data_IF_097060737249
#
_entry.id   IF_097060737249
#
_cell.length_a   1.000
_cell.length_b   1.000
_cell.length_c   1.000
_cell.angle_alpha   90.00
_cell.angle_beta   90.00
_cell.angle_gamma   90.00
#
_symmetry.space_group_name_H-M   'P 1'
#
loop_
_entity.id
_entity.type
_entity.pdbx_description
1 polymer ?
#
# COMPACT_ATOMS: atom_id res chain seq x y z
N UNK A 1 -31.50 -33.92 -23.55
CA UNK A 1 -30.21 -33.03 -23.37
C UNK A 1 -29.42 -34.49 -22.99
N UNK A 2 -28.43 -34.16 -24.11
CA UNK A 2 -27.50 -35.56 -23.68
C UNK A 2 -26.45 -35.24 -22.65
N UNK A 3 -26.35 -36.41 -21.82
CA UNK A 3 -25.89 -36.22 -20.26
C UNK A 3 -24.33 -35.95 -20.38
N UNK A 4 -23.77 -36.23 -21.58
CA UNK A 4 -22.27 -36.31 -21.98
C UNK A 4 -21.83 -34.69 -22.42
N UNK A 5 -23.14 -33.78 -23.01
CA UNK A 5 -23.00 -32.67 -22.96
C UNK A 5 -22.56 -32.01 -21.92
N UNK A 6 -23.74 -31.72 -21.26
CA UNK A 6 -23.82 -31.54 -19.85
C UNK A 6 -22.74 -31.71 -18.97
N UNK A 7 -21.81 -32.94 -18.68
CA UNK A 7 -20.96 -32.70 -18.15
C UNK A 7 -19.89 -32.34 -18.74
N UNK A 8 -19.31 -32.17 -20.02
CA UNK A 8 -18.66 -31.51 -20.78
C UNK A 8 -18.51 -29.92 -20.69
N UNK A 9 -19.87 -29.41 -20.32
CA UNK A 9 -20.09 -27.99 -19.98
C UNK A 9 -19.87 -27.32 -18.38
N UNK A 10 -20.09 -28.66 -17.52
CA UNK A 10 -19.90 -28.29 -16.39
C UNK A 10 -18.06 -28.14 -16.21
N UNK A 11 -17.85 -28.92 -16.72
CA UNK A 11 -16.53 -29.38 -16.92
C UNK A 11 -15.42 -28.15 -17.34
N UNK A 12 -15.80 -27.52 -18.51
CA UNK A 12 -15.03 -26.46 -19.65
C UNK A 12 -15.52 -25.06 -18.29
N UNK A 13 -16.53 -24.98 -17.82
CA UNK A 13 -16.97 -24.03 -16.70
C UNK A 13 -15.97 -24.16 -15.36
N UNK A 14 -15.72 -25.32 -15.03
CA UNK A 14 -14.86 -25.65 -14.04
C UNK A 14 -13.48 -25.13 -13.80
N UNK A 15 -13.00 -25.44 -15.44
CA UNK A 15 -11.62 -24.70 -16.12
C UNK A 15 -11.67 -23.90 -16.03
N UNK A 16 -12.49 -22.94 -17.03
CA UNK A 16 -12.54 -21.21 -17.18
C UNK A 16 -12.49 -20.77 -15.74
N UNK A 17 -13.05 -20.99 -14.42
CA UNK A 17 -13.31 -20.70 -13.08
C UNK A 17 -11.75 -21.04 -12.69
N UNK A 18 -11.17 -22.07 -12.88
CA UNK A 18 -9.72 -22.12 -12.24
C UNK A 18 -8.81 -20.78 -13.27
N UNK A 19 -8.67 -20.93 -13.70
CA UNK A 19 -7.97 -20.05 -15.25
C UNK A 19 -7.95 -19.05 -14.85
N UNK A 20 -9.23 -18.14 -14.31
CA UNK A 20 -9.36 -17.08 -14.02
C UNK A 20 -9.31 -17.13 -12.59
N UNK A 21 -9.26 -17.76 -11.64
CA UNK A 21 -8.40 -17.77 -10.07
C UNK A 21 -7.21 -17.73 -10.35
N UNK A 22 -6.49 -18.59 -11.18
CA UNK A 22 -4.96 -18.89 -11.01
C UNK A 22 -4.15 -17.24 -12.02
N UNK A 23 -5.36 -16.67 -12.85
CA UNK A 23 -5.17 -15.53 -13.66
C UNK A 23 -5.06 -13.99 -12.38
N UNK A 24 -6.18 -14.43 -11.86
CA UNK A 24 -5.97 -13.62 -10.40
C UNK A 24 -5.32 -12.82 -9.79
N UNK A 25 -4.78 -14.56 -9.34
CA UNK A 25 -3.40 -14.59 -8.15
C UNK A 25 -2.03 -14.03 -8.76
N UNK A 26 -2.05 -14.01 -10.17
CA UNK A 26 -1.14 -13.18 -10.87
C UNK A 26 -1.06 -12.13 -10.78
N UNK A 27 -2.33 -11.44 -10.88
CA UNK A 27 -2.61 -10.20 -10.98
C UNK A 27 -2.23 -9.17 -9.78
N UNK A 28 -2.69 -9.96 -8.82
CA UNK A 28 -2.63 -9.57 -7.15
C UNK A 28 -1.01 -9.46 -6.74
N UNK A 29 -0.68 -11.04 -7.04
CA UNK A 29 1.03 -10.90 -6.43
C UNK A 29 2.07 -10.08 -6.74
N UNK A 30 2.61 -9.11 -5.37
CA UNK A 30 3.02 -8.37 -5.38
C UNK A 30 4.11 -8.42 -5.68
N UNK A 31 5.23 -9.78 -5.73
CA UNK A 31 5.99 -10.14 -6.39
C UNK A 31 6.38 -10.10 -7.93
N UNK A 32 5.02 -9.96 -8.67
CA UNK A 32 4.78 -10.53 -10.10
C UNK A 32 5.42 -9.17 -10.92
N UNK A 33 6.58 -9.03 -12.12
CA UNK A 33 7.09 -8.10 -12.68
C UNK A 33 6.40 -8.24 -14.22
N UNK A 34 5.22 -8.98 -14.24
CA UNK A 34 4.87 -9.68 -15.78
C UNK A 34 4.59 -8.48 -16.60
N UNK A 35 3.49 -7.50 -15.72
CA UNK A 35 2.81 -6.01 -16.23
C UNK A 35 3.76 -5.21 -16.32
N UNK A 36 5.07 -5.15 -16.10
CA UNK A 36 6.44 -4.12 -15.60
C UNK A 36 7.13 -3.99 -14.48
N UNK A 37 7.73 -3.11 -14.54
CA UNK A 37 8.77 -2.93 -12.81
C UNK A 37 7.67 -1.95 -11.49
N UNK A 38 8.08 -2.91 -10.61
CA UNK A 38 7.33 -2.39 -9.51
C UNK A 38 7.98 -2.12 -8.38
N UNK A 39 8.50 -1.40 -7.34
CA UNK A 39 9.30 -1.57 -6.62
C UNK A 39 8.81 -2.80 -5.46
N UNK A 40 9.56 -3.97 -5.22
CA UNK A 40 9.08 -4.82 -4.11
C UNK A 40 9.35 -4.44 -2.77
N UNK A 41 10.86 -4.12 -2.99
CA UNK A 41 11.51 -4.45 -1.84
C UNK A 41 13.07 -3.03 -1.99
N UNK A 42 13.64 -2.80 -1.49
CA UNK A 42 15.27 -2.11 -1.58
C UNK A 42 16.45 -2.88 -1.69
N UNK A 43 17.65 -2.54 -1.33
CA UNK A 43 18.91 -3.41 -1.96
C UNK A 43 19.29 -4.92 -0.18
N UNK A 44 18.95 -5.58 -0.92
CA UNK A 44 19.53 -7.37 0.07
C UNK A 44 20.73 -7.20 0.84
N UNK A 45 21.31 -6.21 0.83
CA UNK A 45 22.80 -6.08 1.81
C UNK A 45 22.84 -4.87 2.21
N UNK A 46 21.87 -3.74 2.83
CA UNK A 46 21.94 -3.40 3.77
C UNK A 46 20.66 -3.42 5.03
N UNK A 47 20.49 -3.61 6.33
CA UNK A 47 19.59 -3.83 7.20
C UNK A 47 18.49 -2.64 7.09
N UNK A 48 18.09 -2.76 6.49
CA UNK A 48 17.32 -1.76 6.24
C UNK A 48 15.49 -2.13 5.93
N UNK A 49 14.63 -1.69 6.78
CA UNK A 49 13.48 -2.00 6.19
C UNK A 49 12.13 -0.63 6.38
N UNK A 50 11.22 -0.66 5.22
CA UNK A 50 10.43 0.56 5.02
C UNK A 50 9.02 -0.21 5.74
N UNK A 51 9.11 0.36 7.08
CA UNK A 51 7.17 0.07 7.44
C UNK A 51 6.07 1.51 6.82
N UNK A 52 5.30 0.66 5.98
CA UNK A 52 4.37 1.22 5.61
C UNK A 52 2.67 1.20 5.56
N UNK A 53 1.61 2.04 5.70
CA UNK A 53 0.52 1.65 6.08
C UNK A 53 -0.71 2.18 5.20
N UNK A 54 -1.65 1.41 4.45
CA UNK A 54 -2.30 1.82 3.78
C UNK A 54 -3.96 2.03 4.25
N UNK A 55 -4.73 2.79 3.65
CA UNK A 55 -6.59 3.01 4.09
C UNK A 55 -6.78 4.30 4.82
N UNK A 56 -5.29 5.14 5.23
CA UNK A 56 -6.08 6.21 6.08
C UNK A 56 -6.14 7.15 5.21
N UNK A 57 -5.73 8.46 6.36
CA UNK A 57 -5.88 8.24 7.71
C UNK A 57 -7.50 8.07 8.35
N UNK A 58 -6.73 7.17 9.45
CA UNK A 58 -8.55 6.86 10.05
C UNK A 58 -8.11 7.11 11.42
N UNK A 59 -8.70 8.68 12.41
CA UNK A 59 -8.05 8.95 13.55
C UNK A 59 -9.34 8.08 14.68
N UNK A 60 -8.87 7.40 15.96
CA UNK A 60 -7.45 8.06 16.01
C UNK A 60 -6.52 6.95 16.39
N UNK A 61 -6.62 5.64 15.19
CA UNK A 61 -5.49 5.31 15.43
C UNK A 61 -4.24 5.40 14.41
N UNK A 62 -4.34 6.19 13.65
CA UNK A 62 -3.22 6.76 12.29
C UNK A 62 -2.75 7.94 13.54
N UNK A 63 -3.28 8.72 14.39
CA UNK A 63 -2.51 9.09 15.48
C UNK A 63 -1.74 8.54 16.32
N UNK A 64 -2.45 7.44 16.78
CA UNK A 64 -1.43 6.20 17.82
C UNK A 64 -0.67 5.98 17.59
N UNK A 65 -0.95 5.57 16.31
CA UNK A 65 0.65 5.21 15.17
C UNK A 65 1.39 6.11 14.94
N UNK A 66 1.31 7.27 14.53
CA UNK A 66 2.41 8.58 14.42
C UNK A 66 2.79 8.40 15.80
N UNK A 67 2.09 8.30 17.15
CA UNK A 67 2.68 8.75 18.41
C UNK A 67 3.94 7.63 19.04
N UNK A 68 3.47 6.15 18.48
CA UNK A 68 4.52 5.36 18.43
C UNK A 68 5.69 5.49 17.33
N UNK A 69 5.78 5.82 16.06
CA UNK A 69 6.90 5.89 15.38
C UNK A 69 7.66 7.08 16.11
N UNK A 70 7.07 8.29 16.36
CA UNK A 70 7.66 9.37 16.95
C UNK A 70 8.22 8.86 18.16
N UNK A 71 8.08 8.42 19.45
CA UNK A 71 8.26 7.79 20.47
C UNK A 71 9.26 6.98 20.15
N UNK A 72 9.55 6.15 19.01
CA UNK A 72 10.49 5.20 18.66
C UNK A 72 11.71 5.67 17.68
N UNK A 73 11.28 7.29 17.38
CA UNK A 73 12.40 7.83 16.44
C UNK A 73 12.57 6.98 15.30
N UNK A 74 10.91 6.77 14.54
CA UNK A 74 11.07 5.79 13.27
C UNK A 74 10.21 7.02 12.56
N UNK A 75 10.47 6.72 11.03
CA UNK A 75 9.87 6.93 9.95
C UNK A 75 8.97 5.77 9.01
N UNK A 76 7.63 6.11 8.74
CA UNK A 76 6.99 5.67 7.43
C UNK A 76 6.79 6.22 6.66
N UNK A 77 6.36 5.60 5.98
CA UNK A 77 5.51 5.26 4.24
C UNK A 77 3.61 5.33 4.38
N UNK A 78 3.08 6.91 4.59
CA UNK A 78 1.37 6.09 4.41
C UNK A 78 0.72 6.25 3.43
N UNK A 79 0.05 5.27 2.60
CA UNK A 79 -0.75 5.37 1.47
C UNK A 79 -1.71 5.64 1.65
N UNK A 80 -2.25 6.66 1.86
CA UNK A 80 -3.32 7.28 1.98
C UNK A 80 -5.08 7.35 0.76
N UNK A 81 -5.88 7.05 1.30
CA UNK A 81 -7.07 7.30 0.52
C UNK A 81 -7.64 8.43 0.38
N UNK A 82 -8.03 9.00 -1.13
CA UNK A 82 -7.92 10.44 -1.15
C UNK A 82 -9.61 11.06 0.30
N UNK A 83 -10.66 10.12 0.05
CA UNK A 83 -11.67 10.36 0.67
C UNK A 83 -11.26 10.27 2.35
N UNK A 84 -10.51 9.80 2.57
CA UNK A 84 -10.13 9.94 3.89
C UNK A 84 -9.22 11.01 4.05
N UNK A 85 -8.14 11.38 3.50
CA UNK A 85 -7.22 12.74 3.45
C UNK A 85 -8.65 13.89 3.38
N UNK A 86 -9.28 13.92 2.49
CA UNK A 86 -10.46 15.00 2.37
C UNK A 86 -11.15 15.01 3.95
N UNK A 87 -12.00 13.95 4.61
CA UNK A 87 -12.42 14.05 5.82
C UNK A 87 -11.44 14.00 6.99
N UNK A 88 -10.32 14.24 6.85
CA UNK A 88 -8.98 14.24 7.86
C UNK A 88 -8.20 14.67 7.46
N UNK A 89 -8.03 15.91 6.69
CA UNK A 89 -6.60 16.44 6.55
C UNK A 89 -5.96 17.10 7.17
N UNK A 90 -5.99 17.45 8.70
CA UNK A 90 -5.52 17.85 9.87
C UNK A 90 -4.00 16.43 10.26
N UNK A 91 -5.01 15.63 9.71
CA UNK A 91 -4.32 13.86 10.07
C UNK A 91 -3.03 13.94 9.32
N UNK A 92 -3.81 13.90 8.03
CA UNK A 92 -2.67 13.60 6.70
C UNK A 92 -1.70 14.81 6.63
N UNK A 93 -1.54 15.98 7.10
CA UNK A 93 -0.60 17.01 7.22
C UNK A 93 0.10 16.72 8.59
N UNK A 94 -0.17 15.86 9.98
CA UNK A 94 0.42 15.60 10.45
C UNK A 94 1.38 14.50 10.70
N UNK A 95 0.90 13.61 9.66
CA UNK A 95 2.18 12.55 8.68
C UNK A 95 3.00 13.01 8.27
N UNK A 96 3.05 14.08 7.11
CA UNK A 96 4.09 14.81 6.93
C UNK A 96 5.02 15.58 7.74
N UNK A 97 4.04 16.54 8.41
CA UNK A 97 4.86 17.10 9.78
C UNK A 97 5.81 16.89 10.53
N UNK A 98 5.71 15.30 10.74
CA UNK A 98 6.46 14.34 11.64
C UNK A 98 7.63 13.36 11.14
N UNK A 99 7.90 13.87 9.54
CA UNK A 99 9.00 13.73 8.26
C UNK A 99 8.35 12.43 7.48
N UNK A 100 7.12 11.40 8.27
CA UNK A 100 6.84 10.50 6.99
C UNK A 100 6.64 11.05 5.46
N UNK A 101 6.72 9.31 4.87
CA UNK A 101 6.25 10.00 3.39
C UNK A 101 4.57 9.52 3.03
N UNK A 102 4.42 10.31 2.18
CA UNK A 102 2.81 10.18 2.13
C UNK A 102 3.13 9.45 0.27
N UNK A 103 2.21 8.57 -0.15
CA UNK A 103 1.50 8.21 -1.36
C UNK A 103 -0.01 8.12 -1.17
N UNK A 104 0.23 7.81 -2.69
CA UNK A 104 -1.13 8.13 -3.35
C UNK A 104 -2.14 6.11 -3.38
N UNK A 105 -3.06 6.64 -2.56
CA UNK A 105 -3.95 4.74 -2.30
C UNK A 105 -5.40 5.14 -3.26
N UNK A 106 -4.95 6.12 -4.37
CA UNK A 106 -6.41 5.78 -5.03
C UNK A 106 -7.59 7.08 -3.99
N UNK A 107 -8.73 7.51 -4.82
CA UNK A 107 -9.52 8.32 -4.46
C UNK A 107 -10.57 7.34 -3.49
N UNK A 108 -11.20 6.43 -3.58
CA UNK A 108 -11.65 5.52 -2.81
C UNK A 108 -11.59 3.72 -2.68
N UNK A 109 -10.29 3.52 -3.16
CA UNK A 109 -9.84 2.40 -3.11
C UNK A 109 -10.51 1.08 -3.71
N UNK A 110 -10.71 1.98 -4.76
CA UNK A 110 -11.14 1.37 -5.91
C UNK A 110 -10.23 0.11 -6.97
N UNK A 111 -10.94 -1.31 -7.12
CA UNK A 111 -10.28 -2.25 -7.72
C UNK A 111 -9.51 -1.99 -8.93
N UNK A 112 -8.28 -1.11 -9.38
CA UNK A 112 -7.71 -0.72 -10.32
C UNK A 112 -7.92 -1.02 -11.72
N UNK A 113 -7.87 -2.82 -12.24
CA UNK A 113 -8.58 -3.43 -13.41
C UNK A 113 -9.75 -3.06 -13.51
N UNK A 114 -10.57 -2.54 -13.07
CA UNK A 114 -12.18 -2.20 -13.16
C UNK A 114 -12.20 -0.89 -14.27
N UNK A 115 -11.12 0.02 -13.98
CA UNK A 115 -11.21 1.70 -14.51
C UNK A 115 -10.52 1.68 -16.12
N UNK A 116 -11.26 2.50 -16.66
CA UNK A 116 -10.41 3.06 -17.94
C UNK A 116 -9.17 4.07 -18.13
N UNK A 117 -8.80 3.93 -18.42
CA UNK A 117 -7.16 5.33 -18.82
C UNK A 117 -7.84 6.53 -18.06
N UNK A 118 -8.83 6.95 -18.35
CA UNK A 118 -9.69 8.07 -17.49
C UNK A 118 -9.79 8.19 -16.21
N UNK A 119 -10.42 7.26 -16.40
CA UNK A 119 -11.05 6.64 -14.63
C UNK A 119 -10.13 6.66 -13.86
N UNK A 120 -8.47 5.92 -13.99
CA UNK A 120 -7.69 5.77 -13.71
C UNK A 120 -6.85 6.80 -13.49
N UNK A 121 -7.01 8.08 -13.85
CA UNK A 121 -6.21 9.38 -14.00
C UNK A 121 -7.12 10.21 -13.32
N UNK A 122 -8.47 10.23 -13.42
CA UNK A 122 -8.88 11.12 -12.65
C UNK A 122 -8.80 10.70 -10.99
N UNK A 123 -8.64 9.20 -10.40
CA UNK A 123 -8.81 8.67 -9.44
C UNK A 123 -7.66 9.15 -8.57
N UNK A 124 -6.50 8.92 -9.48
CA UNK A 124 -5.18 9.58 -8.87
C UNK A 124 -5.12 10.86 -8.78
N UNK A 125 -5.46 11.80 -9.84
CA UNK A 125 -5.23 13.25 -10.05
C UNK A 125 -5.80 13.82 -8.53
N UNK A 126 -7.49 13.64 -8.46
CA UNK A 126 -8.27 13.43 -7.39
C UNK A 126 -7.58 13.37 -6.18
N UNK A 127 -6.69 12.38 -5.88
CA UNK A 127 -6.24 12.12 -4.47
C UNK A 127 -5.13 12.65 -4.26
N UNK A 128 -4.18 13.11 -5.60
CA UNK A 128 -2.90 14.18 -5.13
C UNK A 128 -3.39 15.28 -5.06
N UNK A 129 -4.76 15.85 -5.42
CA UNK A 129 -5.36 17.44 -4.97
C UNK A 129 -5.15 17.12 -3.67
N UNK A 130 -6.15 16.37 -2.95
CA UNK A 130 -6.89 15.92 -1.47
C UNK A 130 -5.44 16.01 -0.64
N UNK A 131 -4.40 15.38 -1.23
CA UNK A 131 -2.67 15.51 -0.63
C UNK A 131 -2.36 16.22 -0.36
N UNK A 132 -2.02 17.07 -1.14
CA UNK A 132 -1.16 19.12 -1.68
C UNK A 132 -1.66 19.66 -0.94
N UNK A 133 -3.57 19.85 -0.73
CA UNK A 133 -4.45 20.70 -0.32
C UNK A 133 -4.01 20.45 1.33
N UNK A 134 -3.93 18.91 1.53
CA UNK A 134 -4.09 19.06 3.24
C UNK A 134 -2.32 19.23 3.79
N UNK A 135 -1.84 18.48 2.71
CA UNK A 135 -0.04 18.66 3.12
C UNK A 135 0.82 19.40 2.48
N UNK A 136 0.73 20.14 1.47
CA UNK A 136 1.42 20.79 0.82
C UNK A 136 2.70 20.16 -0.13
N UNK A 137 2.43 18.99 -0.25
CA UNK A 137 3.20 18.03 -0.94
C UNK A 137 2.39 17.70 -1.79
N UNK A 138 2.89 17.33 -3.37
CA UNK A 138 2.54 15.85 -4.32
C UNK A 138 3.37 14.81 -4.26
N UNK A 139 2.28 13.84 -4.42
CA UNK A 139 3.17 12.20 -4.10
C UNK A 139 3.63 12.17 -5.08
N UNK A 140 4.47 11.65 -4.92
CA UNK A 140 5.43 10.82 -6.15
C UNK A 140 5.26 9.41 -6.14
N UNK A 141 4.55 8.80 -4.89
CA UNK A 141 4.55 7.02 -5.11
C UNK A 141 3.32 6.85 -5.30
N UNK A 142 3.12 5.97 -5.28
CA UNK A 142 1.20 5.24 -5.29
C UNK A 142 1.09 3.55 -4.87
N UNK A 143 0.80 3.24 -4.32
CA UNK A 143 0.43 1.99 -4.10
C UNK A 143 -1.15 1.59 -4.82
N UNK A 144 -1.22 0.00 -5.83
CA UNK A 144 -2.67 -0.11 -6.40
C UNK A 144 -3.33 -1.20 -5.31
N UNK A 145 -4.57 -0.53 -4.83
CA UNK A 145 -5.28 -1.41 -3.97
C UNK A 145 -5.19 -2.45 -4.21
N UNK A 146 -5.31 -3.56 -3.23
CA UNK A 146 -5.03 -4.86 -3.67
C UNK A 146 -3.96 -5.44 -4.10
N UNK A 147 -3.32 -4.39 -4.33
CA UNK A 147 -1.96 -5.07 -5.67
C UNK A 147 -2.48 -4.91 -6.83
N UNK A 148 -3.47 -4.87 -7.25
CA UNK A 148 -4.15 -5.54 -8.45
C UNK A 148 -3.45 -4.16 -9.60
N UNK A 149 -3.17 -5.06 -10.90
CA UNK A 149 -2.39 -3.82 -11.39
C UNK A 149 -2.07 -4.97 -12.80
N UNK A 150 -2.45 -4.37 -14.00
CA UNK A 150 -1.88 -5.03 -15.35
C UNK A 150 -1.13 -3.68 -16.29
N UNK A 151 -0.66 -3.83 -17.26
CA UNK A 151 -0.08 -2.98 -17.81
C UNK A 151 -0.69 -1.46 -18.32
N UNK A 152 -1.63 -1.71 -18.24
CA UNK A 152 -2.65 -0.50 -18.32
C UNK A 152 -2.63 0.40 -17.42
N UNK A 153 -2.44 0.07 -16.13
CA UNK A 153 -2.70 0.97 -14.67
C UNK A 153 -1.24 0.80 -14.53
N UNK A 154 -0.43 0.24 -14.99
CA UNK A 154 1.26 0.37 -14.74
C UNK A 154 1.51 2.04 -15.77
N UNK A 155 1.47 1.49 -16.94
CA UNK A 155 1.87 2.71 -17.64
C UNK A 155 0.87 4.26 -17.82
N UNK A 156 -0.34 3.85 -16.97
CA UNK A 156 -0.79 5.66 -16.71
C UNK A 156 -0.30 5.85 -15.37
N UNK A 157 0.11 4.95 -14.23
CA UNK A 157 0.60 5.36 -12.88
C UNK A 157 1.84 6.25 -13.16
N UNK A 158 3.03 5.65 -14.30
CA UNK A 158 4.02 6.16 -14.49
C UNK A 158 3.51 7.25 -15.58
N UNK A 159 3.02 7.30 -16.67
CA UNK A 159 2.68 9.01 -17.25
C UNK A 159 2.29 10.04 -16.25
N UNK A 160 1.67 9.70 -15.20
CA UNK A 160 1.38 10.25 -14.07
C UNK A 160 2.95 10.68 -13.08
N UNK A 161 3.58 10.63 -13.56
CA UNK A 161 4.93 10.87 -12.91
C UNK A 161 5.43 9.90 -11.49
N UNK A 162 4.45 8.96 -11.48
CA UNK A 162 4.25 7.81 -9.63
C UNK A 162 5.00 6.54 -10.40
N UNK A 163 5.81 6.26 -9.12
CA UNK A 163 6.49 5.17 -8.88
C UNK A 163 5.26 4.11 -8.29
N UNK A 164 5.09 2.94 -9.08
CA UNK A 164 4.57 2.05 -8.51
C UNK A 164 5.31 1.13 -7.58
N UNK A 165 4.86 1.14 -5.93
CA UNK A 165 5.37 0.43 -4.92
C UNK A 165 4.47 -0.89 -4.34
N UNK A 166 4.47 -1.68 -4.16
CA UNK A 166 4.46 -2.97 -3.52
C UNK A 166 4.84 -3.66 -1.88
N UNK A 167 5.36 -4.84 -1.75
CA UNK A 167 5.20 -5.08 -0.67
C UNK A 167 6.29 -6.66 -0.96
N UNK A 168 6.84 -6.57 -0.05
CA UNK A 168 8.06 -8.07 0.17
C UNK A 168 7.52 -8.88 1.08
N UNK A 169 7.12 -8.27 2.03
CA UNK A 169 6.68 -9.60 3.01
C UNK A 169 5.30 -9.78 3.21
N UNK A 170 4.82 -10.96 3.15
CA UNK A 170 3.72 -11.66 3.06
C UNK A 170 3.06 -10.51 3.87
N UNK A 171 1.42 -10.95 3.45
CA UNK A 171 0.75 -9.70 4.29
C UNK A 171 0.48 -10.17 5.43
N UNK A 172 0.34 -9.36 6.54
CA UNK A 172 0.34 -9.45 8.28
C UNK A 172 -1.58 -9.86 8.02
N UNK A 173 -1.92 -9.90 7.24
CA UNK A 173 -3.51 -10.23 7.03
C UNK A 173 -4.17 -9.24 8.58
N UNK A 174 -3.78 -8.16 8.93
CA UNK A 174 -4.30 -7.30 10.07
C UNK A 174 -5.40 -7.23 9.78
N UNK A 175 -6.07 -6.83 8.31
CA UNK A 175 -7.79 -6.68 8.24
C UNK A 175 -8.42 -7.65 8.44
N UNK A 176 -8.18 -8.53 9.11
CA UNK A 176 -8.93 -9.97 9.63
C UNK A 176 -9.19 -9.28 11.35
N UNK A 177 -8.26 -8.79 11.87
CA UNK A 177 -8.23 -8.13 13.18
C UNK A 177 -7.80 -9.51 14.26
N UNK A 178 -6.95 -9.57 14.23
CA UNK A 178 -5.99 -10.76 14.77
C UNK A 178 -5.61 -9.79 15.97
N UNK A 179 -4.91 -10.52 16.99
CA UNK A 179 -4.21 -9.87 17.87
C UNK A 179 -3.06 -9.01 17.82
N UNK A 180 -2.17 -7.94 18.58
CA UNK A 180 -1.45 -7.47 17.82
C UNK A 180 0.42 -8.72 18.10
N UNK A 181 0.42 -9.48 18.80
CA UNK A 181 1.20 -10.66 18.78
C UNK A 181 1.46 -11.17 17.45
N UNK A 182 -0.11 -11.23 16.92
CA UNK A 182 -0.36 -12.11 15.76
C UNK A 182 0.36 -11.83 14.53
N UNK A 183 -0.05 -10.28 14.51
CA UNK A 183 0.65 -9.26 13.24
C UNK A 183 1.37 -9.28 13.09
N UNK A 184 2.31 -9.01 14.58
CA UNK A 184 3.83 -8.83 14.71
C UNK A 184 4.71 -10.12 14.01
N UNK A 185 4.26 -11.28 15.16
CA UNK A 185 4.69 -12.55 14.38
C UNK A 185 4.64 -12.69 12.78
N UNK A 186 3.81 -12.68 12.46
CA UNK A 186 3.74 -12.62 10.68
C UNK A 186 4.76 -12.13 10.76
N UNK A 187 4.76 -10.78 10.30
CA UNK A 187 5.89 -9.70 10.07
C UNK A 187 7.25 -10.46 10.36
N UNK A 188 7.38 -10.68 11.40
CA UNK A 188 8.73 -10.56 12.18
C UNK A 188 9.36 -12.08 11.70
N UNK A 189 8.43 -12.72 10.75
CA UNK A 189 8.61 -14.35 10.36
C UNK A 189 9.46 -14.24 8.68
N UNK A 190 9.26 -12.94 7.94
CA UNK A 190 9.57 -13.03 6.55
C UNK A 190 10.48 -11.61 6.44
N UNK A 191 10.47 -10.95 7.32
CA UNK A 191 10.92 -9.52 7.31
C UNK A 191 12.75 -9.80 6.73
N UNK A 192 13.19 -9.13 6.02
CA UNK A 192 14.56 -9.03 5.26
C UNK A 192 15.06 -8.25 5.12
N UNK A 193 16.30 -8.02 4.51
CA UNK A 193 16.91 -6.43 4.37
C UNK A 193 16.40 -6.07 3.15
N UNK A 194 16.23 -4.72 3.35
CA UNK A 194 15.36 -4.02 1.80
C UNK A 194 13.89 -4.18 2.10
N UNK A 195 13.57 -5.11 3.09
CA UNK A 195 11.64 -5.46 3.07
C UNK A 195 10.78 -4.21 3.20
N UNK A 196 10.03 -4.40 2.51
CA UNK A 196 8.41 -3.50 2.52
C UNK A 196 7.51 -4.42 2.97
N UNK A 197 7.86 -3.18 4.27
CA UNK A 197 6.43 -4.06 5.18
C UNK A 197 5.01 -3.70 4.78
N UNK A 198 3.82 -4.31 4.80
CA UNK A 198 2.29 -3.55 4.45
C UNK A 198 1.47 -3.50 5.75
N UNK A 199 1.12 -2.95 6.37
CA UNK A 199 0.30 -2.66 7.53
C UNK A 199 -1.15 -1.97 7.24
N UNK A 200 -2.02 -1.28 7.98
CA UNK A 200 -2.96 -0.65 7.82
C UNK A 200 -3.26 0.19 8.67
N UNK A 201 -3.88 1.20 8.64
CA UNK A 201 -4.36 2.36 9.56
C UNK A 201 -5.62 3.20 9.05
N UNK A 202 -6.03 2.31 8.43
CA UNK A 202 -7.18 2.62 7.42
C UNK A 202 -8.20 1.45 7.45
N UNK A 203 -9.02 1.65 6.22
CA UNK A 203 -10.19 0.30 5.94
C UNK A 203 -10.57 0.62 4.49
N UNK A 204 -9.95 0.00 3.56
CA UNK A 204 -10.55 -0.21 2.37
C UNK A 204 -11.40 1.70 1.85
N UNK A 205 -10.73 2.36 1.82
CA UNK A 205 -11.40 3.45 2.03
C UNK A 205 -12.72 4.03 2.76
N UNK A 206 -12.76 3.50 3.75
CA UNK A 206 -14.47 3.80 4.63
C UNK A 206 -13.80 5.33 5.53
N UNK A 207 -14.49 6.21 5.65
CA UNK A 207 -14.41 7.01 6.28
C UNK A 207 -15.14 6.94 7.80
N UNK A 208 -14.11 6.40 8.39
CA UNK A 208 -14.57 6.23 9.96
C UNK A 208 -14.52 7.48 10.66
N UNK A 209 -16.28 7.82 10.63
CA UNK A 209 -16.73 8.68 11.68
C UNK A 209 -17.27 8.63 13.06
N UNK A 210 -16.93 9.06 14.04
CA UNK A 210 -17.71 8.92 15.47
C UNK A 210 -19.51 8.92 15.21
N UNK A 211 -19.44 7.10 15.13
CA UNK A 211 -21.09 7.15 15.83
C UNK A 211 -21.49 6.67 14.55
N UNK A 212 -20.75 6.35 13.11
CA UNK A 212 -21.28 5.12 11.82
C UNK A 212 -21.04 4.18 10.95
N UNK A 213 -19.35 3.86 11.88
CA UNK A 213 -19.26 2.68 11.24
C UNK A 213 -18.77 1.45 12.22
N UNK A 214 -19.53 0.49 12.25
CA UNK A 214 -19.17 -0.85 13.20
C UNK A 214 -18.04 -0.28 13.99
N UNK A 215 -17.63 -0.30 15.31
CA UNK A 215 -16.34 0.07 15.83
C UNK A 215 -15.38 -1.02 15.46
N UNK A 216 -15.48 -2.02 14.96
CA UNK A 216 -14.84 -3.31 14.90
C UNK A 216 -14.32 -2.69 13.73
N UNK A 217 -14.78 -2.23 12.06
CA UNK A 217 -14.40 -2.06 11.05
C UNK A 217 -13.68 -0.86 10.81
N UNK A 218 -13.42 0.19 12.02
CA UNK A 218 -12.94 1.02 11.71
C UNK A 218 -11.23 0.70 13.24
N UNK A 219 -11.59 -0.18 13.81
CA UNK A 219 -10.37 -0.66 14.93
C UNK A 219 -9.23 -1.27 14.23
N UNK A 220 -8.59 -0.15 14.38
CA UNK A 220 -6.75 -0.28 13.91
C UNK A 220 -5.64 -0.30 15.49
N UNK A 221 -6.50 -0.81 16.97
CA UNK A 221 -5.76 -0.64 17.94
C UNK A 221 -4.72 -2.27 17.77
N UNK A 222 -4.99 -2.97 17.04
CA UNK A 222 -4.31 -3.98 16.82
C UNK A 222 -2.86 -3.39 16.21
N UNK A 223 -3.18 -3.10 15.39
CA UNK A 223 -1.71 -2.31 14.74
C UNK A 223 -0.98 -1.18 14.91
N UNK A 224 -1.51 -0.44 15.97
CA UNK A 224 -0.98 -0.07 16.90
C UNK A 224 -0.24 -0.08 17.34
N UNK A 225 -0.73 -1.20 18.62
CA UNK A 225 0.46 -2.26 19.72
C UNK A 225 1.18 -3.29 18.38
N UNK A 226 0.95 -3.80 17.45
CA UNK A 226 1.79 -4.56 16.16
C UNK A 226 2.94 -3.79 15.76
N UNK A 227 2.71 -2.33 15.57
CA UNK A 227 3.62 -1.07 14.95
C UNK A 227 5.10 -1.41 15.94
N UNK A 228 4.54 -1.04 17.37
CA UNK A 228 5.35 -1.04 18.28
C UNK A 228 5.95 -1.75 18.61
N UNK A 229 5.58 -3.28 18.48
CA UNK A 229 6.47 -5.17 18.41
C UNK A 229 7.45 -5.14 18.00
N UNK A 230 6.99 -4.45 16.32
CA UNK A 230 7.53 -4.68 14.96
C UNK A 230 9.07 -3.66 15.55
N UNK A 231 8.78 -2.53 15.62
CA UNK A 231 9.99 -1.59 15.81
C UNK A 231 11.06 -2.07 16.73
N UNK A 232 10.36 -2.18 18.03
CA UNK A 232 10.99 -3.01 18.74
C UNK A 232 11.94 -4.13 18.33
N UNK A 233 11.46 -5.13 17.95
CA UNK A 233 12.11 -6.08 17.40
C UNK A 233 12.99 -6.09 16.54
N UNK A 234 13.17 -5.28 15.39
CA UNK A 234 13.71 -5.22 13.84
C UNK A 234 15.00 -3.80 14.82
N UNK A 235 14.62 -3.10 15.63
CA UNK A 235 15.16 -2.28 16.28
C UNK A 235 16.86 -3.43 17.28
N UNK A 236 16.37 -4.27 17.49
CA UNK A 236 17.20 -5.22 18.86
C UNK A 236 18.05 -5.92 17.64
N UNK A 237 17.35 -6.38 16.04
CA UNK A 237 18.18 -7.01 15.23
C UNK A 237 19.12 -6.15 14.25
N UNK A 238 19.16 -4.86 14.67
CA UNK A 238 20.19 -3.56 14.64
C UNK A 238 19.13 -3.71 12.83
N UNK A 239 18.01 -3.43 12.74
CA UNK A 239 17.49 -2.95 11.63
C UNK A 239 17.63 -1.01 11.83
N UNK A 240 17.53 -0.54 10.35
CA UNK A 240 17.16 0.69 10.45
C UNK A 240 16.05 0.87 9.90
N UNK A 241 14.93 2.04 10.16
CA UNK A 241 13.91 2.11 9.32
C UNK A 241 14.35 2.97 8.85
N UNK A 242 13.46 3.08 6.96
CA UNK A 242 13.42 4.51 6.23
C UNK A 242 11.93 4.22 5.10
N UNK A 243 11.94 5.74 4.69
CA UNK A 243 10.76 6.05 4.18
C UNK A 243 11.08 5.71 2.55
N UNK A 244 9.77 5.26 1.74
CA UNK A 244 10.28 4.38 0.53
C UNK A 244 10.75 5.52 -0.08
N UNK A 245 10.27 6.99 -0.36
CA UNK A 245 11.43 7.50 -0.97
C UNK A 245 13.20 7.52 -0.61
N UNK A 246 13.82 7.60 0.71
CA UNK A 246 14.77 7.00 1.15
C UNK A 246 15.06 5.85 0.29
N UNK A 247 13.87 4.40 0.66
CA UNK A 247 14.37 3.11 0.03
C UNK A 247 14.63 3.29 -1.51
N UNK A 248 13.90 3.92 -2.23
CA UNK A 248 14.27 4.47 -3.61
C UNK A 248 15.81 5.08 -3.90
N UNK A 249 16.02 5.64 -3.06
CA UNK A 249 17.77 6.29 -3.21
C UNK A 249 18.29 5.54 -2.92
N UNK A 250 18.12 4.68 -2.34
CA UNK A 250 19.67 3.39 -2.27
C UNK A 250 19.19 2.08 -3.23
N UNK A 251 18.00 2.10 -3.72
CA UNK A 251 18.13 1.19 -5.35
C UNK A 251 18.44 2.01 -6.76
N UNK A 252 19.63 2.21 -6.90
CA UNK A 252 19.87 2.90 -8.24
C UNK A 252 18.99 2.54 -9.45
N UNK A 253 18.98 1.39 -9.47
CA UNK A 253 18.00 0.26 -10.56
C UNK A 253 16.36 0.96 -10.51
N UNK A 254 15.79 1.98 -9.45
CA UNK A 254 14.73 2.74 -9.79
C UNK A 254 14.92 4.23 -9.83
N UNK A 255 16.33 4.46 -9.56
CA UNK A 255 16.38 6.14 -9.93
C UNK A 255 15.62 6.61 -10.80
N UNK A 256 14.45 7.20 -11.01
CA UNK A 256 14.04 7.92 -12.06
C UNK A 256 15.37 8.35 -13.17
N UNK A 257 15.52 7.97 -14.50
CA UNK A 257 16.30 8.35 -15.44
C UNK A 257 15.21 10.10 -15.68
N UNK A 258 15.39 11.11 -14.79
CA UNK A 258 15.54 12.27 -15.35
C UNK A 258 16.24 12.24 -16.69
N UNK A 259 15.73 11.90 -18.13
CA UNK A 259 16.35 11.35 -19.10
C UNK A 259 15.47 12.77 -19.64
N UNK A 260 15.88 14.06 -19.41
CA UNK A 260 15.69 15.64 -19.94
C UNK A 260 15.85 15.12 -21.80
N UNK A 261 14.65 15.09 -22.27
CA UNK A 261 14.49 15.96 -23.67
C UNK A 261 13.54 16.49 -23.44
N UNK A 262 13.86 18.10 -22.85
CA UNK A 262 13.20 18.91 -23.61
C UNK A 262 14.10 19.15 -24.72
N UNK A 263 13.78 18.99 -25.94
CA UNK A 263 14.63 19.40 -27.17
C UNK A 263 13.57 19.76 -28.22
N UNK A 264 13.78 21.33 -28.32
CA UNK A 264 13.09 21.70 -29.66
C UNK A 264 12.01 21.14 -29.84
#
# INVERSE_FOLDING_TARGET
MNHRFVLRAIALIALLGVLAFEGYKVVENPSNQLFGKTLVSGPKNERVVALTYDDGPNPPYTDEILAVLRAEHVRATFFVVGRAVQAYPRVARREVQLGNAIGNHTWSHGHLLLYDGTGLRRTLQRTDQAIFAATGVHSRIMRPPFGARDWLVLAEVRKLGYTPVMWSVPLANDWEYPPARVIAGRVLRYVGDGSIVVLHDGNEGIVCSRGRASARICDRSADVEATRLIIQALKRDGYRFVTIPELLQRAPQWSMRTDGRASE
#
